data_IF_490844476387
#
_entry.id   IF_490844476387
#
_cell.length_a   1.000
_cell.length_b   1.000
_cell.length_c   1.000
_cell.angle_alpha   90.00
_cell.angle_beta   90.00
_cell.angle_gamma   90.00
#
_symmetry.space_group_name_H-M   'P 1'
#
loop_
_entity.id
_entity.type
_entity.pdbx_description
1 polymer ?
#
# COMPACT_ATOMS: atom_id res chain seq x y z
N UNK A 1 14.21 14.85 11.18
CA UNK A 1 13.94 14.13 10.25
C UNK A 1 12.23 14.37 10.38
N UNK A 2 11.98 14.62 8.82
CA UNK A 2 10.60 14.83 8.62
C UNK A 2 9.57 13.76 9.11
N UNK A 3 8.91 13.80 9.91
CA UNK A 3 8.17 12.50 9.93
C UNK A 3 6.46 13.13 10.21
N UNK A 4 5.78 12.70 9.07
CA UNK A 4 4.23 12.43 8.99
C UNK A 4 3.39 11.19 9.23
N UNK A 5 2.55 11.53 9.61
CA UNK A 5 1.69 10.44 9.95
C UNK A 5 2.26 9.29 10.45
N UNK A 6 3.21 9.29 11.23
CA UNK A 6 3.72 8.03 12.00
C UNK A 6 5.14 7.28 10.86
N UNK A 7 5.33 8.06 9.49
CA UNK A 7 6.08 7.85 8.51
C UNK A 7 7.21 8.68 8.47
N UNK A 8 8.99 7.94 8.19
CA UNK A 8 9.90 9.20 8.36
C UNK A 8 9.99 9.18 6.65
N UNK A 9 10.16 10.47 6.12
CA UNK A 9 10.34 10.75 4.81
C UNK A 9 11.98 10.51 4.27
N UNK A 10 11.60 10.27 3.38
CA UNK A 10 13.36 10.17 2.77
C UNK A 10 13.93 11.79 2.79
N UNK A 11 15.29 12.48 3.12
CA UNK A 11 15.46 13.66 2.87
C UNK A 11 15.93 13.95 1.95
N UNK A 12 16.25 13.35 0.82
CA UNK A 12 16.82 14.07 -0.67
C UNK A 12 15.60 13.69 -1.82
N UNK A 13 15.09 13.40 -1.57
CA UNK A 13 13.32 13.16 -2.70
C UNK A 13 13.04 14.58 -2.47
N UNK A 14 12.60 14.81 -3.66
CA UNK A 14 11.37 16.14 -3.65
C UNK A 14 9.99 15.36 -2.88
N UNK A 15 8.99 16.59 -2.01
CA UNK A 15 8.03 16.59 -1.50
C UNK A 15 7.16 15.60 -2.23
N UNK A 16 6.47 15.94 -3.32
CA UNK A 16 5.85 15.31 -4.24
C UNK A 16 5.77 14.18 -3.88
N UNK A 17 7.52 13.06 -4.64
CA UNK A 17 7.77 11.97 -4.08
C UNK A 17 8.03 11.42 -2.84
N UNK A 18 8.13 12.27 -2.13
CA UNK A 18 7.98 11.65 -0.72
C UNK A 18 6.46 11.35 0.20
N UNK A 19 6.02 12.09 -0.59
CA UNK A 19 4.56 11.93 0.52
C UNK A 19 3.51 10.53 0.02
N UNK A 20 4.06 10.08 -1.33
CA UNK A 20 3.39 8.79 -1.67
C UNK A 20 4.29 7.72 -1.26
N UNK A 21 5.38 7.75 -0.05
CA UNK A 21 5.79 6.81 1.33
C UNK A 21 5.12 6.42 1.95
N UNK A 22 4.24 7.38 1.97
CA UNK A 22 2.60 7.44 2.90
C UNK A 22 1.73 6.77 2.64
N UNK A 23 1.58 5.37 3.27
CA UNK A 23 0.15 4.62 2.29
C UNK A 23 -1.00 4.78 2.80
N UNK A 24 -1.60 5.20 1.73
CA UNK A 24 -2.83 5.77 1.05
C UNK A 24 -2.60 7.10 0.71
N UNK A 25 -1.66 7.45 0.32
CA UNK A 25 -1.44 8.89 -0.42
C UNK A 25 -0.86 8.45 -1.67
N UNK A 26 -1.04 8.36 -2.55
CA UNK A 26 -0.78 8.05 -4.08
C UNK A 26 -0.10 9.73 -4.75
N UNK A 27 0.24 9.53 -6.14
CA UNK A 27 0.85 11.17 -6.55
C UNK A 27 -0.65 11.77 -6.87
N UNK A 28 -1.72 11.51 -6.81
CA UNK A 28 -2.62 12.77 -7.29
C UNK A 28 -2.82 13.37 -6.01
N UNK A 29 -3.25 12.76 -4.93
CA UNK A 29 -3.17 12.47 -3.22
C UNK A 29 -2.18 13.65 -3.06
N UNK A 30 -1.31 13.07 -3.01
CA UNK A 30 -0.09 14.02 -2.99
C UNK A 30 0.08 15.26 -3.35
N UNK A 31 -0.22 15.60 -5.07
CA UNK A 31 -0.31 16.69 -5.61
C UNK A 31 -1.77 17.76 -4.89
N UNK A 32 -2.72 17.10 -5.11
CA UNK A 32 -3.85 17.67 -3.98
C UNK A 32 -3.53 18.42 -2.35
N UNK A 33 -2.89 17.61 -2.00
CA UNK A 33 -2.38 18.47 -1.10
C UNK A 33 -1.24 19.21 -0.53
N UNK A 34 -0.23 18.95 -1.82
CA UNK A 34 0.60 20.58 -2.07
C UNK A 34 -0.02 21.58 -2.15
N UNK A 35 -1.04 21.61 -3.19
CA UNK A 35 -1.89 22.21 -3.78
C UNK A 35 -2.80 22.99 -2.65
N UNK A 36 -3.32 22.65 -1.74
CA UNK A 36 -4.37 23.01 -0.95
C UNK A 36 -3.29 23.66 0.25
N UNK A 37 -2.09 23.30 0.61
CA UNK A 37 -1.31 24.15 0.96
C UNK A 37 -0.22 25.38 1.33
N UNK A 38 -0.56 24.78 0.21
CA UNK A 38 0.62 26.07 -1.07
C UNK A 38 2.06 26.03 -0.47
N UNK A 39 2.29 24.50 -0.21
CA UNK A 39 3.90 23.74 -0.17
C UNK A 39 4.47 23.57 -1.76
N UNK A 40 5.38 24.05 -1.86
CA UNK A 40 6.23 23.58 -3.44
C UNK A 40 6.92 22.24 -3.71
N UNK A 41 5.94 21.50 -4.49
CA UNK A 41 6.40 19.90 -4.60
C UNK A 41 7.55 19.47 -4.75
N UNK A 42 8.40 20.59 -5.50
CA UNK A 42 9.82 20.36 -5.71
C UNK A 42 11.26 20.76 -4.73
N UNK A 43 10.09 20.92 -3.59
CA UNK A 43 11.27 21.39 -2.37
C UNK A 43 11.62 20.08 -2.07
N UNK A 44 13.02 20.00 -1.72
CA UNK A 44 13.38 18.62 -0.87
C UNK A 44 13.04 18.77 0.48
N UNK A 45 12.64 17.31 0.84
CA UNK A 45 12.13 17.27 2.62
C UNK A 45 13.05 17.79 3.61
N UNK A 46 14.63 17.64 2.97
CA UNK A 46 15.51 18.58 4.03
C UNK A 46 15.30 19.97 4.30
N UNK A 47 14.45 20.47 2.99
CA UNK A 47 14.57 21.95 3.45
C UNK A 47 13.61 22.48 3.43
N UNK A 48 12.36 21.23 4.09
CA UNK A 48 11.66 22.15 4.47
C UNK A 48 11.12 22.70 6.08
N UNK A 49 10.29 23.79 5.95
CA UNK A 49 10.11 24.62 7.45
C UNK A 49 9.56 23.74 8.23
N UNK A 50 9.34 24.14 9.58
CA UNK A 50 8.49 23.37 10.77
C UNK A 50 6.97 23.96 10.24
N UNK A 51 7.04 24.83 10.07
CA UNK A 51 5.45 25.61 9.61
C UNK A 51 4.67 24.82 8.38
N UNK A 52 5.58 24.65 6.91
CA UNK A 52 5.12 24.07 6.40
C UNK A 52 5.01 22.12 6.57
N UNK A 53 6.03 21.79 7.33
CA UNK A 53 5.46 20.22 8.03
C UNK A 53 4.02 20.46 8.74
N UNK A 54 4.13 21.42 9.48
CA UNK A 54 2.88 21.53 10.29
C UNK A 54 1.58 21.73 9.54
N UNK A 55 1.69 22.77 8.32
CA UNK A 55 0.14 22.46 7.58
C UNK A 55 0.32 20.98 6.81
N UNK A 56 0.78 20.66 6.56
CA UNK A 56 1.23 19.36 5.69
C UNK A 56 0.50 18.33 6.61
N UNK A 57 0.66 18.04 7.62
CA UNK A 57 0.60 17.23 8.85
C UNK A 57 -1.09 17.78 9.15
N UNK A 58 -1.65 18.78 9.48
CA UNK A 58 -3.11 18.85 9.80
C UNK A 58 -3.98 18.47 8.36
N UNK A 59 -3.76 19.26 7.79
CA UNK A 59 -4.49 18.77 6.07
C UNK A 59 -4.31 17.14 5.61
N UNK A 60 -3.45 16.77 6.13
CA UNK A 60 -3.34 15.51 5.87
C UNK A 60 -4.25 14.03 6.64
N UNK A 61 -4.21 14.94 8.50
CA UNK A 61 -4.65 13.94 9.22
C UNK A 61 -6.41 14.41 9.23
N UNK A 62 -6.76 15.68 8.74
CA UNK A 62 -7.76 16.03 8.48
C UNK A 62 -8.68 15.64 7.30
N UNK A 63 -8.09 15.13 5.69
CA UNK A 63 -8.59 15.03 5.13
C UNK A 63 -8.65 13.81 4.73
N UNK A 64 -7.65 13.05 5.27
CA UNK A 64 -7.42 11.57 4.54
C UNK A 64 -7.22 10.75 5.78
N UNK A 65 -7.55 9.15 5.43
CA UNK A 65 -7.22 8.40 6.76
C UNK A 65 -6.33 7.58 5.29
N UNK A 66 -5.05 7.62 6.81
CA UNK A 66 -3.96 6.78 6.25
C UNK A 66 -3.42 5.92 7.13
N UNK A 67 -2.54 5.37 6.58
CA UNK A 67 -1.32 4.24 7.62
C UNK A 67 -2.44 3.65 8.35
N UNK A 68 -2.59 3.35 9.83
CA UNK A 68 -2.78 2.45 10.34
C UNK A 68 -4.38 2.15 10.41
N UNK A 69 -4.69 3.55 10.18
CA UNK A 69 -6.58 3.57 10.02
C UNK A 69 -7.01 3.23 8.74
N UNK A 70 -6.66 3.52 7.49
CA UNK A 70 -6.73 3.02 6.54
C UNK A 70 -6.36 1.24 6.34
N UNK A 71 -5.11 0.99 7.19
CA UNK A 71 -5.03 -0.34 6.75
C UNK A 71 -5.70 -1.36 8.05
N UNK A 72 -6.48 -0.58 9.23
CA UNK A 72 -7.55 -1.33 9.51
C UNK A 72 -9.12 -0.90 8.82
N UNK A 73 -9.34 -0.42 8.24
CA UNK A 73 -10.55 -0.41 7.52
C UNK A 73 -10.33 -1.14 6.37
N UNK A 74 -9.27 -1.56 6.02
CA UNK A 74 -9.11 -2.67 4.21
C UNK A 74 -9.02 -3.69 5.31
N UNK A 75 -8.23 -4.15 6.67
CA UNK A 75 -8.34 -5.55 6.73
C UNK A 75 -10.07 -5.97 7.40
N UNK A 76 -11.04 -4.82 7.83
CA UNK A 76 -12.00 -4.85 8.50
C UNK A 76 -13.23 -5.40 7.02
N UNK A 77 -12.68 -4.80 6.22
CA UNK A 77 -13.59 -4.72 5.05
C UNK A 77 -13.55 -6.40 4.32
N UNK A 78 -12.22 -6.73 3.93
CA UNK A 78 -11.39 -8.41 3.70
C UNK A 78 -12.57 -9.29 4.75
N UNK A 79 -12.34 -8.90 6.08
CA UNK A 79 -12.83 -9.83 7.00
C UNK A 79 -14.18 -9.81 7.31
N UNK A 80 -14.82 -9.11 6.88
CA UNK A 80 -16.70 -8.74 6.55
C UNK A 80 -17.21 -9.68 4.86
N UNK A 81 -15.95 -9.50 4.31
CA UNK A 81 -16.37 -10.18 2.92
C UNK A 81 -16.11 -12.00 3.18
N UNK A 82 -15.31 -12.14 4.51
CA UNK A 82 -14.63 -13.43 4.78
C UNK A 82 -16.21 -14.25 5.42
N UNK A 83 -16.82 -13.32 6.34
CA UNK A 83 -17.53 -13.82 7.00
C UNK A 83 -18.76 -13.78 6.62
N UNK A 84 -18.92 -13.08 5.78
CA UNK A 84 -19.96 -13.33 4.53
C UNK A 84 -20.16 -14.16 3.86
N UNK A 85 -18.97 -15.46 3.77
CA UNK A 85 -18.88 -16.30 2.77
C UNK A 85 -19.14 -15.68 1.31
N UNK A 86 -18.77 -14.70 0.79
CA UNK A 86 -19.15 -14.71 -0.97
C UNK A 86 -17.96 -14.96 -1.33
N UNK A 87 -17.95 -15.47 -2.87
CA UNK A 87 -16.73 -15.57 -3.71
C UNK A 87 -15.34 -15.00 -3.25
N UNK A 88 -15.43 -13.45 -3.30
CA UNK A 88 -14.38 -13.00 -3.14
C UNK A 88 -13.57 -13.61 -1.47
N UNK A 89 -14.78 -13.29 -0.57
CA UNK A 89 -14.09 -13.73 0.68
C UNK A 89 -13.80 -15.17 0.96
N UNK A 90 -13.95 -16.10 0.18
CA UNK A 90 -13.08 -17.44 -0.03
C UNK A 90 -11.94 -17.42 -0.56
N UNK A 91 -11.91 -16.70 -1.54
CA UNK A 91 -10.41 -15.95 -2.35
C UNK A 91 -9.37 -16.06 -1.71
N UNK A 92 -9.98 -14.66 -0.87
CA UNK A 92 -9.13 -14.11 0.49
C UNK A 92 -8.91 -14.89 1.62
N UNK A 93 -9.75 -16.07 2.03
CA UNK A 93 -9.40 -16.96 2.78
C UNK A 93 -8.62 -17.97 2.24
N UNK A 94 -8.48 -18.36 0.93
CA UNK A 94 -7.68 -19.62 -0.08
C UNK A 94 -6.07 -18.34 0.05
N UNK A 95 -5.85 -16.98 -0.05
CA UNK A 95 -5.19 -16.74 -0.46
C UNK A 95 -4.47 -16.59 -2.38
N UNK A 96 -5.90 -16.90 -2.72
CA UNK A 96 -6.20 -16.46 -4.04
C UNK A 96 -6.00 -15.55 -4.89
N UNK A 97 -5.89 -15.08 -6.00
CA UNK A 97 -6.68 -13.62 -6.85
C UNK A 97 -8.32 -13.73 -6.80
N UNK A 98 -8.45 -12.44 -6.31
CA UNK A 98 -10.08 -12.02 -5.99
C UNK A 98 -10.72 -11.96 -7.35
N UNK A 99 -10.29 -11.13 -8.22
CA UNK A 99 -11.04 -10.27 -9.50
C UNK A 99 -10.55 -10.99 -10.54
N UNK A 100 -11.26 -12.52 -10.19
CA UNK A 100 -11.33 -13.23 -11.95
C UNK A 100 -9.98 -13.78 -12.50
N UNK A 101 -8.71 -13.31 -12.25
CA UNK A 101 -7.50 -13.69 -12.79
C UNK A 101 -7.07 -15.04 -12.92
N UNK A 102 -6.50 -15.42 -14.27
CA UNK A 102 -6.26 -17.19 -14.09
C UNK A 102 -5.71 -17.68 -12.99
N UNK A 103 -5.57 -18.61 -12.63
CA UNK A 103 -5.09 -19.44 -11.96
C UNK A 103 -4.15 -20.58 -12.08
N UNK A 104 -4.37 -21.18 -13.27
CA UNK A 104 -3.29 -22.13 -13.76
C UNK A 104 -2.39 -22.19 -13.89
N UNK A 105 -1.39 -21.13 -14.55
CA UNK A 105 -0.28 -20.70 -14.91
C UNK A 105 0.34 -20.06 -13.67
N UNK A 106 0.72 -18.69 -13.46
CA UNK A 106 0.72 -18.10 -12.65
C UNK A 106 -0.22 -17.57 -11.25
N UNK A 107 -0.11 -16.62 -11.27
CA UNK A 107 -0.98 -15.87 -9.77
C UNK A 107 0.47 -15.83 -8.44
N UNK A 108 1.55 -15.61 -9.00
CA UNK A 108 2.59 -16.07 -7.90
C UNK A 108 2.55 -15.20 -6.87
N UNK A 109 2.27 -13.57 -7.07
CA UNK A 109 2.09 -12.72 -6.04
C UNK A 109 0.95 -12.91 -4.88
N UNK A 110 0.29 -13.69 -5.32
CA UNK A 110 -0.93 -14.28 -4.19
C UNK A 110 -0.20 -15.86 -3.68
N UNK A 111 0.11 -16.86 -4.40
CA UNK A 111 -0.14 -17.87 -4.04
C UNK A 111 1.83 -18.08 -3.75
N UNK A 112 2.34 -16.99 -3.70
CA UNK A 112 4.06 -17.24 -3.26
C UNK A 112 4.85 -18.02 -4.66
N UNK A 113 5.91 -18.45 -4.20
CA UNK A 113 7.09 -18.80 -4.74
C UNK A 113 6.46 -20.24 -4.87
N UNK A 114 7.08 -20.51 -5.66
CA UNK A 114 6.99 -21.88 -6.56
C UNK A 114 7.37 -22.82 -5.60
N UNK A 115 6.64 -24.00 -4.81
CA UNK A 115 7.08 -24.92 -4.01
C UNK A 115 7.55 -26.18 -4.92
N UNK A 116 8.98 -26.40 -5.29
CA UNK A 116 9.36 -27.94 -5.30
C UNK A 116 8.93 -29.01 -4.55
N UNK A 117 7.48 -30.11 -5.40
CA UNK A 117 7.50 -30.89 -4.34
C UNK A 117 8.40 -32.72 -4.57
N UNK A 118 8.59 -33.14 -3.31
CA UNK A 118 9.78 -34.06 -4.06
C UNK A 118 9.48 -35.13 -4.59
N UNK A 119 10.22 -35.61 -5.36
CA UNK A 119 9.90 -35.64 -7.13
C UNK A 119 9.29 -37.46 -6.95
N UNK A 120 8.11 -37.48 -7.79
CA UNK A 120 7.70 -38.64 -7.94
C UNK A 120 8.91 -39.70 -8.76
N UNK A 121 9.71 -40.22 -8.17
CA UNK A 121 10.82 -40.94 -9.40
C UNK A 121 10.15 -41.68 -10.21
N UNK A 122 10.45 -41.22 -11.39
CA UNK A 122 10.27 -41.40 -12.42
C UNK A 122 10.65 -42.77 -12.91
N UNK A 123 9.78 -43.57 -12.60
CA UNK A 123 10.21 -45.23 -12.86
C UNK A 123 10.90 -45.30 -14.49
N UNK A 124 12.31 -46.02 -14.02
CA UNK A 124 13.06 -46.40 -14.72
C UNK A 124 12.40 -46.80 -15.61
N UNK A 125 13.17 -46.30 -16.83
CA UNK A 125 12.26 -47.30 -18.50
C UNK A 125 13.06 -48.47 -18.49
N UNK A 126 12.38 -49.80 -18.56
CA UNK A 126 12.96 -51.05 -18.45
C UNK A 126 13.32 -51.04 -19.79
#
# INVERSE_FOLDING_TARGET
>A
MARLSGVDLPRDKRLEVALTYIYGIGRTRALQTLEATGVSGDTRVHNLTDDELMKLRDWIDSTYQVEGDLRREVQADIRRKVEIGCYQGIRHRRGLPVHGQRTQTNARTRKGKKKTVAGKKKAGKK
#
